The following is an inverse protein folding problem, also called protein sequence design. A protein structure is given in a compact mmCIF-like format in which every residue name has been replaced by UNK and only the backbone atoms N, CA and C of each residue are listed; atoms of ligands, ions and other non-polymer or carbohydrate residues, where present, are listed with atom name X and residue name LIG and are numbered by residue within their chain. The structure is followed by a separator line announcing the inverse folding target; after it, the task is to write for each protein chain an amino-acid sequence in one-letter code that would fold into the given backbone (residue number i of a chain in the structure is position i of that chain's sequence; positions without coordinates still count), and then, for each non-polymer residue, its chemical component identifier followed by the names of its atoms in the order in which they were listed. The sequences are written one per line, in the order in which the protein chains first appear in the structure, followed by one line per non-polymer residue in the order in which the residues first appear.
data_IF_013032907059
#
_entry.id   IF_013032907059
#
_cell.length_a   1.000
_cell.length_b   1.000
_cell.length_c   1.000
_cell.angle_alpha   90.00
_cell.angle_beta   90.00
_cell.angle_gamma   90.00
#
_symmetry.space_group_name_H-M   'P 1'
#
loop_
_entity.id
_entity.type
_entity.pdbx_description
1 polymer ?
#
# COMPACT_ATOMS: atom_id res chain seq x y z
N UNK A 1 -87.84 12.29 74.54
CA UNK A 1 -87.04 13.34 74.03
C UNK A 1 -86.13 12.18 73.59
N UNK A 2 -85.85 11.87 72.02
CA UNK A 2 -84.95 11.08 71.36
C UNK A 2 -83.91 12.06 70.41
N UNK A 3 -83.19 12.06 70.72
CA UNK A 3 -82.66 12.66 70.13
C UNK A 3 -81.38 11.44 69.09
N UNK A 4 -81.19 11.85 67.97
CA UNK A 4 -81.44 10.98 66.64
C UNK A 4 -79.45 11.65 66.36
N UNK A 5 -78.38 11.06 66.90
CA UNK A 5 -76.99 11.30 66.14
C UNK A 5 -77.25 11.13 64.39
N UNK A 6 -76.95 12.14 63.63
CA UNK A 6 -76.13 11.53 62.27
C UNK A 6 -74.88 11.64 62.39
N UNK A 7 -74.24 10.45 61.79
CA UNK A 7 -72.71 10.02 61.58
C UNK A 7 -72.48 10.75 60.03
N UNK A 8 -71.50 11.56 59.89
CA UNK A 8 -71.46 11.80 58.19
C UNK A 8 -70.42 10.88 57.61
N UNK A 9 -70.71 10.79 56.44
CA UNK A 9 -70.01 9.72 55.60
C UNK A 9 -69.09 9.96 54.91
N UNK A 10 -67.68 9.30 55.37
CA UNK A 10 -66.52 9.20 54.74
C UNK A 10 -65.74 9.27 53.53
N UNK A 11 -66.06 10.36 52.75
CA UNK A 11 -65.30 10.76 51.33
C UNK A 11 -63.97 9.90 51.29
N UNK A 12 -64.00 9.12 50.30
CA UNK A 12 -62.98 8.52 49.71
C UNK A 12 -62.15 9.00 48.77
N UNK A 13 -61.40 9.83 49.18
CA UNK A 13 -60.12 10.16 48.39
C UNK A 13 -59.19 9.02 47.39
N UNK A 14 -59.88 8.55 46.57
CA UNK A 14 -58.96 7.56 45.59
C UNK A 14 -58.82 8.40 43.88
N UNK A 15 -58.54 8.79 43.56
CA UNK A 15 -57.86 9.26 42.32
C UNK A 15 -56.43 10.37 41.97
N UNK A 16 -55.65 10.27 42.71
CA UNK A 16 -54.74 10.98 42.56
C UNK A 16 -52.96 10.09 42.63
N UNK A 17 -52.84 9.23 43.02
CA UNK A 17 -51.61 8.10 42.81
C UNK A 17 -51.45 7.64 41.58
N UNK A 18 -52.04 7.41 40.58
CA UNK A 18 -52.05 6.99 39.37
C UNK A 18 -51.20 7.95 38.38
N UNK A 19 -51.84 9.04 38.45
CA UNK A 19 -51.27 10.30 37.36
C UNK A 19 -49.48 10.45 38.19
N UNK A 20 -49.53 10.49 39.18
CA UNK A 20 -48.06 10.77 39.68
C UNK A 20 -46.96 9.24 39.03
N UNK A 21 -47.49 7.93 39.46
CA UNK A 21 -46.82 6.93 38.86
C UNK A 21 -46.61 7.34 37.30
N UNK A 22 -47.51 7.33 36.22
CA UNK A 22 -47.04 7.61 34.95
C UNK A 22 -46.62 8.26 34.67
N UNK A 23 -46.17 9.62 35.32
CA UNK A 23 -45.29 10.62 34.98
C UNK A 23 -43.95 10.32 35.18
N UNK A 24 -43.71 9.10 36.33
CA UNK A 24 -42.07 8.76 36.87
C UNK A 24 -41.93 7.67 35.79
N UNK A 25 -42.57 6.90 35.32
CA UNK A 25 -42.53 5.63 34.04
C UNK A 25 -42.23 6.51 32.61
N UNK A 26 -42.68 7.61 32.42
CA UNK A 26 -42.49 8.07 30.87
C UNK A 26 -41.21 8.80 31.55
N UNK A 27 -40.74 9.44 32.76
CA UNK A 27 -39.08 9.92 32.69
C UNK A 27 -38.24 8.52 33.08
N UNK A 28 -38.46 7.79 33.24
CA UNK A 28 -37.79 6.51 33.55
C UNK A 28 -37.55 5.95 32.29
N UNK A 29 -38.56 5.72 31.66
CA UNK A 29 -38.17 5.55 29.94
C UNK A 29 -37.71 6.29 29.53
N UNK A 30 -37.61 7.49 29.52
CA UNK A 30 -36.83 8.40 28.66
C UNK A 30 -35.30 8.42 29.06
N UNK A 31 -34.93 8.60 30.70
CA UNK A 31 -33.67 8.01 31.17
C UNK A 31 -32.93 6.95 30.25
N UNK A 32 -34.15 5.76 30.23
CA UNK A 32 -33.41 4.47 29.97
C UNK A 32 -32.80 4.33 28.22
N UNK A 33 -33.98 4.87 27.49
CA UNK A 33 -33.48 5.87 25.91
C UNK A 33 -32.56 6.54 25.88
N UNK A 34 -31.95 7.73 26.81
CA UNK A 34 -30.65 8.23 26.40
C UNK A 34 -29.63 7.54 26.76
N UNK A 35 -29.64 6.47 27.98
CA UNK A 35 -28.65 5.69 28.51
C UNK A 35 -28.21 4.58 27.47
N UNK A 36 -29.50 4.23 26.60
CA UNK A 36 -29.29 3.13 25.59
C UNK A 36 -28.78 4.00 24.64
N UNK A 37 -29.21 4.96 23.90
CA UNK A 37 -28.69 6.06 23.49
C UNK A 37 -26.92 6.45 23.28
N UNK A 38 -26.79 6.92 24.25
CA UNK A 38 -25.25 7.27 25.14
C UNK A 38 -24.11 5.79 25.08
N UNK A 39 -24.86 4.66 25.72
CA UNK A 39 -24.13 3.70 25.64
C UNK A 39 -23.85 2.58 23.64
N UNK A 40 -24.68 2.72 22.86
CA UNK A 40 -24.92 2.44 21.72
C UNK A 40 -23.98 3.70 20.62
N UNK A 41 -24.29 4.47 20.85
CA UNK A 41 -23.07 5.70 20.23
C UNK A 41 -21.56 5.85 20.94
N UNK A 42 -21.39 5.33 22.09
CA UNK A 42 -20.43 5.17 23.20
C UNK A 42 -19.52 4.10 22.67
N UNK A 43 -20.42 2.50 22.30
CA UNK A 43 -19.74 1.48 21.73
C UNK A 43 -19.48 1.62 20.18
N UNK A 44 -20.21 2.74 19.79
CA UNK A 44 -20.10 2.94 17.97
C UNK A 44 -18.77 4.08 18.16
N UNK A 45 -18.22 4.89 18.65
CA UNK A 45 -17.09 5.24 18.67
C UNK A 45 -16.08 4.72 19.16
N UNK A 46 -16.33 3.88 20.01
CA UNK A 46 -15.40 2.54 20.82
C UNK A 46 -14.75 1.99 19.49
N UNK A 47 -15.42 1.55 19.00
CA UNK A 47 -15.34 0.58 17.73
C UNK A 47 -14.58 0.90 16.86
N UNK A 48 -15.10 2.39 16.59
CA UNK A 48 -14.41 3.07 15.20
C UNK A 48 -12.91 3.31 15.99
N UNK A 49 -12.60 3.63 17.22
CA UNK A 49 -11.35 4.19 17.80
C UNK A 49 -10.51 3.02 17.53
N UNK A 50 -10.89 2.07 18.22
CA UNK A 50 -9.92 0.68 18.04
C UNK A 50 -9.93 0.10 16.49
N UNK A 51 -10.67 0.24 15.83
CA UNK A 51 -10.26 -0.05 14.41
C UNK A 51 -9.38 0.49 13.63
N UNK A 52 -9.53 2.28 13.73
CA UNK A 52 -7.98 2.99 13.56
C UNK A 52 -6.79 2.62 14.02
N UNK A 53 -6.85 2.25 15.52
CA UNK A 53 -5.52 1.78 16.12
C UNK A 53 -5.53 0.43 15.58
N UNK A 54 -5.57 -0.39 14.67
CA UNK A 54 -5.65 -1.61 14.43
C UNK A 54 -4.53 -1.79 12.55
N UNK A 55 -4.93 -0.51 11.96
CA UNK A 55 -4.29 -0.46 10.53
C UNK A 55 -3.54 1.27 11.05
N UNK A 56 -1.98 1.46 10.87
CA UNK A 56 -1.80 2.27 10.66
C UNK A 56 -1.67 3.04 9.02
N UNK A 57 -2.54 3.87 8.40
CA UNK A 57 -2.02 4.39 7.23
C UNK A 57 -0.66 4.46 7.08
N UNK A 58 0.09 4.09 5.67
CA UNK A 58 1.56 4.51 5.48
C UNK A 58 1.37 5.18 4.15
N UNK A 59 0.07 5.78 4.61
CA UNK A 59 0.41 7.05 3.27
C UNK A 59 0.22 6.18 2.11
N UNK A 60 0.96 7.44 0.76
CA UNK A 60 0.95 6.89 -0.34
C UNK A 60 2.17 5.75 -0.48
N UNK A 61 1.48 4.88 -1.52
CA UNK A 61 2.35 3.97 -1.97
C UNK A 61 2.35 4.30 -3.54
N UNK A 62 4.33 3.93 -3.97
CA UNK A 62 4.49 3.58 -5.48
C UNK A 62 4.96 2.34 -6.11
N UNK A 63 3.92 2.33 -7.18
CA UNK A 63 4.43 0.76 -7.60
C UNK A 63 5.52 1.31 -8.51
N UNK A 64 7.12 0.12 -7.94
CA UNK A 64 8.32 0.58 -7.96
C UNK A 64 8.41 -1.22 -9.51
N UNK A 65 9.18 -0.81 -10.12
CA UNK A 65 10.39 -1.88 -10.67
C UNK A 65 11.41 -1.57 -10.59
N UNK A 66 11.83 -3.10 -10.27
CA UNK A 66 13.59 -3.30 -10.47
C UNK A 66 14.39 -2.99 -12.10
N UNK A 67 14.65 -1.81 -12.32
CA UNK A 67 15.14 -1.81 -13.77
C UNK A 67 16.55 -3.13 -13.92
N UNK A 68 16.60 -3.68 -15.24
CA UNK A 68 17.20 -4.49 -15.72
C UNK A 68 18.02 -4.01 -16.80
N UNK A 69 19.30 -3.30 -16.49
CA UNK A 69 20.10 -2.37 -17.62
C UNK A 69 20.48 -3.95 -18.54
N UNK A 70 20.17 -3.87 -19.98
CA UNK A 70 20.92 -4.65 -20.92
C UNK A 70 22.20 -3.56 -21.82
N UNK A 71 23.45 -3.53 -21.07
CA UNK A 71 24.45 -3.13 -21.96
C UNK A 71 25.41 -4.11 -22.33
N UNK A 72 26.21 -3.43 -23.32
CA UNK A 72 27.52 -4.52 -24.04
C UNK A 72 28.55 -4.14 -23.24
N UNK A 73 29.53 -4.85 -23.77
CA UNK A 73 31.37 -5.16 -23.04
C UNK A 73 32.03 -4.19 -24.42
N UNK A 74 31.78 -4.19 -25.42
CA UNK A 74 31.82 -3.60 -26.51
C UNK A 74 31.46 -2.49 -27.19
N UNK A 75 31.93 -1.34 -27.75
CA UNK A 75 31.49 -0.61 -28.59
C UNK A 75 30.90 -0.63 -30.10
N UNK A 76 30.02 -0.27 -30.49
CA UNK A 76 29.83 0.14 -31.87
C UNK A 76 28.62 1.04 -31.88
N UNK A 77 28.14 0.77 -33.09
CA UNK A 77 27.54 1.16 -34.21
C UNK A 77 25.96 0.73 -34.29
N UNK A 78 24.72 1.24 -33.12
CA UNK A 78 23.59 -0.04 -33.24
C UNK A 78 22.90 0.23 -35.03
N UNK A 79 23.19 -0.78 -35.43
CA UNK A 79 22.61 -1.09 -36.73
C UNK A 79 20.80 -1.37 -37.16
N UNK A 80 20.27 -1.96 -35.90
CA UNK A 80 19.40 -2.55 -35.60
C UNK A 80 18.62 -3.03 -34.65
N UNK A 81 17.21 -1.84 -34.17
CA UNK A 81 16.77 -2.39 -33.38
C UNK A 81 14.87 -3.21 -33.48
N UNK A 82 15.13 -4.38 -32.69
CA UNK A 82 13.87 -5.30 -32.89
C UNK A 82 12.60 -5.04 -31.98
N UNK A 83 12.97 -3.92 -30.90
CA UNK A 83 12.13 -3.66 -29.81
C UNK A 83 11.95 -2.37 -29.65
N UNK A 84 10.61 -2.60 -29.51
CA UNK A 84 10.08 -0.85 -28.89
C UNK A 84 9.54 -0.65 -27.39
N UNK A 85 9.61 0.37 -27.00
CA UNK A 85 8.95 0.92 -25.50
C UNK A 85 7.81 -0.24 -25.27
N UNK A 86 7.57 -0.81 -24.06
CA UNK A 86 6.41 -1.38 -23.52
C UNK A 86 6.27 -2.71 -24.36
N UNK A 87 7.09 -3.32 -25.41
CA UNK A 87 7.01 -5.03 -25.89
C UNK A 87 7.79 -5.71 -24.31
N UNK A 88 6.93 -7.01 -24.86
CA UNK A 88 7.36 -8.12 -23.88
C UNK A 88 8.17 -9.00 -24.54
N UNK A 89 9.31 -9.12 -23.77
CA UNK A 89 10.70 -10.06 -24.19
C UNK A 89 10.64 -11.21 -23.45
N UNK A 90 11.10 -12.38 -24.34
CA UNK A 90 11.56 -13.59 -23.51
C UNK A 90 13.14 -13.50 -22.91
N UNK A 91 13.50 -14.52 -21.98
CA UNK A 91 14.70 -14.83 -22.16
C UNK A 91 15.53 -15.31 -23.27
N UNK A 92 16.76 -14.60 -23.92
CA UNK A 92 17.14 -14.76 -24.80
C UNK A 92 16.98 -14.22 -26.33
N UNK A 93 15.80 -13.68 -26.24
CA UNK A 93 15.12 -13.00 -27.56
C UNK A 93 15.93 -11.66 -27.92
N UNK A 94 16.52 -11.65 -29.10
CA UNK A 94 17.10 -10.62 -29.97
C UNK A 94 16.18 -9.56 -29.63
N UNK A 95 17.10 -8.31 -29.39
CA UNK A 95 16.75 -6.81 -29.11
C UNK A 95 17.69 -5.96 -30.36
N UNK A 96 18.75 -6.37 -30.28
CA UNK A 96 18.91 -4.76 -31.01
C UNK A 96 20.82 -5.83 -31.90
N UNK A 97 20.99 -5.44 -32.84
CA UNK A 97 22.53 -5.50 -33.56
C UNK A 97 22.88 -4.09 -33.89
N UNK A 98 24.48 -4.57 -32.82
CA UNK A 98 25.50 -3.67 -33.19
C UNK A 98 26.22 -3.81 -33.83
N UNK A 99 26.86 -3.52 -34.63
CA UNK A 99 28.33 -3.39 -35.66
C UNK A 99 29.19 -2.98 -35.12
N UNK A 100 30.15 -3.76 -34.70
CA UNK A 100 31.88 -3.42 -33.83
C UNK A 100 32.37 -2.63 -34.96
N UNK A 101 33.32 -1.27 -35.10
CA UNK A 101 34.04 -1.32 -36.47
C UNK A 101 35.25 -2.36 -36.07
N UNK A 102 35.98 -2.52 -37.24
CA UNK A 102 37.09 -2.62 -37.59
C UNK A 102 38.33 -2.17 -37.13
N UNK A 103 38.97 -2.84 -35.78
CA UNK A 103 40.51 -2.06 -35.13
C UNK A 103 41.68 -2.75 -35.74
N UNK A 104 42.54 -2.64 -36.77
CA UNK A 104 43.80 -2.55 -37.30
C UNK A 104 43.86 -4.19 -37.40
N UNK A 105 43.33 -4.62 -36.33
CA UNK A 105 43.46 -6.59 -35.74
C UNK A 105 42.12 -7.44 -36.45
N UNK A 106 41.19 -6.93 -35.69
CA UNK A 106 40.09 -7.61 -36.02
C UNK A 106 39.06 -6.43 -37.25
N UNK A 107 38.74 -7.73 -37.82
CA UNK A 107 37.27 -7.32 -38.77
C UNK A 107 36.07 -6.84 -38.10
N UNK A 108 35.37 -6.27 -38.89
CA UNK A 108 33.99 -5.55 -38.91
C UNK A 108 33.29 -6.76 -38.15
N UNK A 109 32.63 -6.63 -37.13
CA UNK A 109 31.74 -8.34 -36.50
C UNK A 109 30.20 -7.60 -36.04
N UNK A 110 29.36 -8.00 -36.25
CA UNK A 110 28.07 -7.76 -35.65
C UNK A 110 27.49 -8.57 -34.46
N UNK A 111 27.55 -8.12 -33.17
CA UNK A 111 26.72 -8.60 -32.22
C UNK A 111 25.77 -8.50 -31.50
N UNK A 112 25.04 -9.42 -31.14
CA UNK A 112 23.74 -9.21 -30.93
C UNK A 112 23.53 -9.13 -29.55
N UNK A 113 22.53 -8.04 -29.10
CA UNK A 113 22.18 -7.92 -28.02
C UNK A 113 20.99 -8.89 -27.56
N UNK A 114 20.95 -9.52 -26.33
CA UNK A 114 19.81 -10.24 -26.37
C UNK A 114 19.44 -10.14 -24.91
N UNK A 115 17.94 -10.12 -24.34
CA UNK A 115 17.23 -10.17 -23.30
C UNK A 115 18.14 -11.31 -22.29
N UNK A 116 18.62 -10.56 -20.89
CA UNK A 116 19.17 -11.50 -19.94
C UNK A 116 17.99 -12.51 -19.20
N UNK A 117 17.13 -11.59 -19.37
CA UNK A 117 15.90 -12.48 -18.28
C UNK A 117 14.32 -11.77 -19.25
N UNK A 118 13.63 -12.73 -18.87
CA UNK A 118 12.11 -12.27 -19.34
C UNK A 118 11.54 -10.95 -18.60
N UNK A 119 10.74 -10.13 -19.96
CA UNK A 119 10.51 -8.80 -19.03
C UNK A 119 9.62 -7.95 -19.81
N UNK A 120 9.34 -6.82 -19.78
CA UNK A 120 8.78 -5.97 -20.48
C UNK A 120 9.64 -4.63 -20.79
N UNK A 121 9.89 -4.02 -22.04
CA UNK A 121 11.24 -2.73 -22.02
C UNK A 121 10.73 -1.80 -21.61
N UNK A 122 10.83 -1.11 -20.91
CA UNK A 122 10.53 0.01 -20.01
C UNK A 122 11.35 1.41 -20.86
N UNK A 123 12.53 1.07 -21.70
CA UNK A 123 12.91 2.19 -22.49
C UNK A 123 14.46 1.41 -23.42
N UNK A 124 14.22 2.12 -24.40
CA UNK A 124 14.95 2.13 -25.40
C UNK A 124 16.06 3.57 -25.66
N UNK A 125 17.23 3.21 -25.44
CA UNK A 125 17.92 4.81 -24.67
C UNK A 125 19.34 4.63 -25.77
N UNK A 126 18.72 3.90 -27.03
CA UNK A 126 19.95 4.63 -28.17
C UNK A 126 19.10 4.58 -29.10
N UNK A 127 19.36 4.95 -30.51
CA UNK A 127 18.82 4.59 -31.44
C UNK A 127 19.49 4.32 -32.63
N UNK A 128 19.08 3.91 -33.79
CA UNK A 128 20.12 3.57 -35.38
C UNK A 128 20.65 4.51 -35.65
N UNK A 129 21.73 4.08 -35.84
CA UNK A 129 23.08 4.63 -36.23
C UNK A 129 23.60 5.35 -35.27
N UNK A 130 23.30 5.22 -33.74
CA UNK A 130 24.15 5.80 -32.73
C UNK A 130 24.94 4.91 -31.98
N UNK A 131 26.65 5.58 -32.04
CA UNK A 131 27.79 4.91 -31.35
C UNK A 131 27.69 4.71 -30.27
N UNK A 132 27.48 3.34 -29.61
CA UNK A 132 27.49 3.20 -28.19
C UNK A 132 28.80 3.15 -27.86
N UNK A 133 29.08 3.09 -26.14
CA UNK A 133 30.12 2.55 -25.66
C UNK A 133 29.90 1.84 -24.37
N UNK A 134 31.41 0.95 -23.87
CA UNK A 134 31.02 -0.02 -23.96
C UNK A 134 31.15 0.07 -22.00
N UNK A 135 30.02 -0.96 -21.84
CA UNK A 135 28.95 -0.65 -20.27
C UNK A 135 27.56 0.46 -20.09
N UNK A 136 27.44 1.19 -21.16
CA UNK A 136 26.54 2.02 -21.48
C UNK A 136 24.81 1.26 -21.94
N UNK A 137 24.06 1.56 -20.73
CA UNK A 137 22.84 0.89 -21.47
C UNK A 137 22.03 1.25 -22.54
N UNK A 138 21.90 -0.41 -23.33
CA UNK A 138 20.83 0.18 -24.52
C UNK A 138 19.74 0.04 -24.42
N UNK A 139 19.30 -1.04 -23.54
CA UNK A 139 17.85 -1.06 -23.11
C UNK A 139 17.90 -1.33 -21.49
N UNK A 140 16.36 -0.74 -21.04
CA UNK A 140 16.33 -1.06 -19.86
C UNK A 140 14.45 -1.62 -19.91
N UNK A 141 15.07 -2.59 -19.21
CA UNK A 141 13.92 -3.61 -19.05
C UNK A 141 13.53 -3.96 -17.72
N UNK A 142 12.05 -4.48 -17.09
CA UNK A 142 11.79 -4.61 -15.81
C UNK A 142 11.29 -6.58 -16.13
N UNK A 143 11.26 -7.42 -14.98
CA UNK A 143 10.36 -8.32 -14.99
C UNK A 143 8.79 -8.03 -13.95
N UNK A 144 7.76 -8.16 -14.82
CA UNK A 144 6.51 -8.10 -13.97
C UNK A 144 6.28 -8.35 -12.96
N UNK A 145 6.89 -9.37 -12.60
CA UNK A 145 6.58 -10.81 -11.35
C UNK A 145 7.28 -10.26 -10.13
N UNK A 146 8.71 -9.24 -10.76
CA UNK A 146 9.04 -8.72 -9.34
C UNK A 146 9.57 -7.05 -9.09
N UNK A 147 7.37 -7.16 -9.34
CA UNK A 147 6.91 -5.75 -9.03
C UNK A 147 6.59 -5.19 -7.25
N UNK A 148 7.21 -4.22 -6.53
CA UNK A 148 6.82 -3.55 -5.57
C UNK A 148 6.22 -2.25 -4.83
N UNK A 149 5.64 -2.65 -3.63
CA UNK A 149 5.58 -1.06 -3.56
C UNK A 149 6.26 -0.58 -2.67
N UNK A 150 6.29 0.90 -3.06
CA UNK A 150 7.58 1.55 -2.46
C UNK A 150 6.47 2.65 -1.60
N UNK A 151 6.43 2.44 -0.17
CA UNK A 151 5.25 3.30 0.63
C UNK A 151 6.62 4.32 1.46
N UNK A 152 5.83 5.57 1.55
CA UNK A 152 6.76 6.69 2.60
C UNK A 152 5.82 6.34 4.03
N UNK A 153 6.79 5.99 4.92
CA UNK A 153 6.68 5.82 6.32
C UNK A 153 6.96 6.75 7.28
N UNK A 154 6.43 7.66 8.13
CA UNK A 154 7.36 8.47 8.84
C UNK A 154 8.04 7.68 10.08
N UNK A 155 9.05 8.10 10.26
CA UNK A 155 10.17 7.52 11.21
C UNK A 155 9.21 7.29 12.53
N UNK A 156 8.44 7.69 13.24
CA UNK A 156 8.03 7.38 14.01
C UNK A 156 6.42 6.37 14.56
N UNK A 157 6.30 6.41 12.95
CA UNK A 157 5.25 5.28 13.01
C UNK A 157 6.05 3.76 12.79
N UNK A 158 7.48 3.77 12.22
CA UNK A 158 8.13 2.69 11.93
C UNK A 158 8.07 1.54 13.32
N UNK A 159 8.44 2.85 14.66
CA UNK A 159 8.04 1.47 15.78
C UNK A 159 7.22 0.98 15.76
N UNK A 160 5.85 0.80 15.05
CA UNK A 160 4.80 0.14 15.14
C UNK A 160 4.79 -1.06 14.30
N UNK A 161 5.46 -0.53 13.19
CA UNK A 161 5.78 -1.59 12.28
C UNK A 161 6.46 -2.62 12.21
N UNK A 162 6.83 -3.81 11.67
CA UNK A 162 7.49 -5.33 12.12
C UNK A 162 7.40 -6.03 10.25
N UNK A 163 8.56 -6.19 9.81
CA UNK A 163 9.07 -7.15 8.77
C UNK A 163 8.11 -8.28 9.04
N UNK A 164 7.14 -8.55 7.69
CA UNK A 164 6.43 -9.60 7.76
C UNK A 164 5.08 -9.59 8.02
N UNK A 165 4.51 -8.20 8.72
CA UNK A 165 3.55 -7.69 8.40
C UNK A 165 2.51 -7.51 7.53
N UNK A 166 1.53 -7.89 7.03
CA UNK A 166 0.60 -7.68 5.76
C UNK A 166 -0.03 -6.14 5.39
N UNK A 167 0.23 -5.50 4.62
CA UNK A 167 -0.13 -4.85 3.98
C UNK A 167 -1.21 -4.70 3.19
N UNK A 168 -2.39 -4.04 3.00
CA UNK A 168 -3.58 -4.06 2.17
C UNK A 168 -3.23 -2.78 1.62
N UNK A 169 -3.22 -3.03 0.11
CA UNK A 169 -3.37 -1.86 -1.14
C UNK A 169 -4.11 -1.86 -1.65
N UNK A 170 -4.56 -0.23 -2.30
CA UNK A 170 -5.68 -0.08 -3.07
C UNK A 170 -6.06 0.78 -3.62
N UNK A 171 -6.21 1.24 -5.04
CA UNK A 171 -5.74 2.75 -5.86
C UNK A 171 -6.52 2.21 -7.40
N UNK A 172 -6.01 2.83 -8.43
CA UNK A 172 -6.73 2.58 -9.59
C UNK A 172 -5.88 1.51 -10.66
N UNK A 173 -6.93 1.18 -11.37
CA UNK A 173 -6.94 -0.68 -11.66
C UNK A 173 -6.92 -1.84 -10.65
N UNK A 174 -7.38 -1.71 -9.59
CA UNK A 174 -7.37 -2.78 -8.58
C UNK A 174 -8.47 -2.70 -8.44
N UNK A 175 -9.41 -3.94 -8.83
CA UNK A 175 -10.85 -4.29 -8.12
C UNK A 175 -10.95 -5.02 -6.90
N UNK A 176 -10.27 -5.01 -6.30
CA UNK A 176 -10.06 -5.21 -4.65
C UNK A 176 -8.62 -5.18 -4.41
N UNK A 177 -8.53 -4.97 -2.72
CA UNK A 177 -7.01 -4.72 -1.98
C UNK A 177 -6.39 -6.32 -2.27
N UNK A 178 -5.57 -5.62 -2.77
CA UNK A 178 -4.16 -6.28 -2.87
C UNK A 178 -3.43 -6.80 -1.32
N UNK A 179 -3.16 -7.95 -1.15
CA UNK A 179 -2.23 -8.04 -0.45
C UNK A 179 -0.80 -8.17 -0.32
N UNK A 180 -0.23 -7.62 0.36
CA UNK A 180 1.50 -7.18 0.21
C UNK A 180 1.96 -7.22 1.63
N UNK A 181 3.38 -7.66 1.76
CA UNK A 181 4.09 -8.07 2.99
C UNK A 181 5.02 -7.21 3.15
N UNK A 182 5.43 -6.63 3.88
CA UNK A 182 6.57 -5.57 4.54
C UNK A 182 7.68 -6.37 4.43
N UNK A 183 8.73 -6.69 3.08
CA UNK A 183 9.75 -7.35 3.00
C UNK A 183 11.12 -5.97 4.05
N UNK A 184 11.56 -5.09 3.93
CA UNK A 184 12.57 -3.95 3.99
C UNK A 184 11.97 -3.06 4.16
N UNK A 185 12.80 -2.13 5.13
CA UNK A 185 12.94 -0.69 5.01
C UNK A 185 13.99 -0.46 4.60
N UNK A 186 14.03 0.38 3.83
CA UNK A 186 15.15 1.00 2.84
C UNK A 186 16.13 2.07 4.05
N UNK A 187 17.10 1.65 4.26
CA UNK A 187 17.59 3.02 5.08
C UNK A 187 18.14 4.54 3.92
N UNK A 188 18.28 5.32 5.00
CA UNK A 188 18.42 6.85 4.06
C UNK A 188 19.70 6.96 4.61
N UNK A 189 20.87 6.65 3.26
CA UNK A 189 22.58 7.21 3.91
C UNK A 189 22.94 8.42 3.20
N UNK A 190 23.20 9.69 3.60
CA UNK A 190 23.32 10.81 3.20
C UNK A 190 22.24 12.02 3.10
N UNK A 191 22.39 13.12 2.80
CA UNK A 191 21.25 13.96 2.45
C UNK A 191 21.59 14.94 3.72
N UNK A 192 20.67 15.81 3.57
CA UNK A 192 20.93 17.16 4.27
C UNK A 192 19.68 16.75 5.55
N UNK A 193 19.59 16.37 6.75
CA UNK A 193 19.29 16.33 7.45
C UNK A 193 17.84 16.81 7.87
N UNK A 194 18.15 18.89 7.69
CA UNK A 194 17.19 19.70 8.09
C UNK A 194 16.25 19.84 6.80
N UNK A 195 16.57 19.46 5.31
CA UNK A 195 15.58 19.00 4.12
C UNK A 195 14.96 17.96 4.01
N UNK A 196 15.47 16.83 4.52
CA UNK A 196 14.90 15.51 4.44
C UNK A 196 14.00 15.59 5.19
N UNK A 197 12.27 14.52 4.22
CA UNK A 197 11.34 14.70 5.31
C UNK A 197 11.56 13.28 6.57
N UNK A 198 11.12 13.11 7.47
CA UNK A 198 11.46 12.04 8.44
C UNK A 198 10.54 11.00 7.95
N UNK A 199 10.60 10.63 6.83
CA UNK A 199 10.10 9.79 5.79
C UNK A 199 11.02 8.51 5.56
N UNK A 200 11.05 7.44 5.66
CA UNK A 200 11.34 6.27 4.90
C UNK A 200 10.78 5.70 4.43
N UNK A 201 11.49 4.96 3.54
CA UNK A 201 10.64 4.04 2.15
C UNK A 201 10.59 2.55 2.89
N UNK A 202 9.54 2.57 2.87
CA UNK A 202 9.13 0.60 3.19
C UNK A 202 8.76 0.13 1.66
N UNK A 203 9.24 -1.34 1.36
CA UNK A 203 9.21 -1.94 0.59
C UNK A 203 8.06 -3.43 0.74
N UNK A 204 7.11 -2.91 0.25
CA UNK A 204 6.02 -4.12 0.24
C UNK A 204 6.27 -4.81 -0.98
N UNK A 205 6.04 -6.22 -0.72
CA UNK A 205 6.09 -7.08 -2.07
C UNK A 205 4.63 -7.82 -2.01
N UNK A 206 3.91 -7.99 -3.16
CA UNK A 206 2.45 -8.38 -3.23
C UNK A 206 2.67 -9.90 -2.93
N UNK A 207 1.88 -10.29 -2.66
CA UNK A 207 1.45 -11.72 -2.05
C UNK A 207 1.54 -12.54 -3.19
N UNK A 208 2.05 -14.11 -3.77
CA UNK A 208 1.91 -14.79 -4.57
C UNK A 208 0.64 -14.42 -5.45
N UNK A 209 -0.26 -14.89 -4.62
CA UNK A 209 -1.83 -14.85 -5.74
C UNK A 209 -2.30 -13.70 -6.09
N UNK A 210 -1.26 -12.58 -5.26
CA UNK A 210 -1.87 -11.14 -6.58
C UNK A 210 -0.80 -10.79 -7.52
N UNK A 211 0.37 -11.48 -7.63
CA UNK A 211 1.38 -11.05 -8.52
C UNK A 211 0.96 -10.59 -9.92
N UNK A 212 0.10 -11.61 -10.15
CA UNK A 212 -0.68 -11.53 -11.84
C UNK A 212 -1.32 -10.15 -11.85
N UNK A 213 -2.14 -10.14 -11.06
CA UNK A 213 -3.28 -8.66 -11.01
C UNK A 213 -2.26 -7.39 -10.75
N UNK A 214 -1.37 -7.38 -10.09
CA UNK A 214 0.07 -6.45 -9.52
C UNK A 214 0.59 -6.00 -10.99
N UNK A 215 1.11 -7.24 -12.16
CA UNK A 215 2.31 -7.70 -12.87
C UNK A 215 1.34 -6.33 -13.98
N UNK A 216 0.26 -6.79 -14.20
CA UNK A 216 -0.80 -6.11 -15.15
C UNK A 216 -0.65 -4.77 -15.21
N UNK A 217 -0.63 -3.72 -13.73
CA UNK A 217 -0.48 -2.00 -13.63
C UNK A 217 0.64 -1.83 -14.07
N UNK A 218 1.14 -0.93 -14.44
CA UNK A 218 2.02 0.18 -15.03
C UNK A 218 2.71 0.75 -13.85
N UNK A 219 4.09 0.33 -13.75
CA UNK A 219 5.23 1.05 -12.91
C UNK A 219 5.09 2.78 -12.63
N UNK A 220 4.90 3.26 -11.07
CA UNK A 220 5.19 4.44 -11.23
C UNK A 220 3.92 5.01 -10.52
N UNK A 221 2.65 4.29 -10.85
CA UNK A 221 1.17 4.65 -10.21
C UNK A 221 0.99 4.56 -8.87
N UNK A 222 0.45 5.76 -8.01
CA UNK A 222 0.33 5.48 -6.52
C UNK A 222 -0.78 5.17 -6.43
N UNK A 223 -0.90 4.16 -5.04
CA UNK A 223 -1.73 3.53 -4.15
C UNK A 223 -2.19 3.91 -2.74
N UNK A 224 -2.93 3.63 -2.24
CA UNK A 224 -3.11 4.07 -0.66
C UNK A 224 -2.69 2.80 -0.16
N UNK A 225 -2.08 2.43 0.85
CA UNK A 225 -1.19 1.27 1.63
C UNK A 225 -1.70 1.73 2.98
N UNK A 226 -2.43 0.78 3.50
CA UNK A 226 -2.61 0.39 5.08
C UNK A 226 -1.87 -0.77 5.38
N UNK A 227 -1.42 -1.31 6.87
CA UNK A 227 -0.32 -1.94 7.37
C UNK A 227 -1.38 -2.97 8.45
N UNK A 228 -1.74 -3.64 8.77
CA UNK A 228 -2.70 -4.70 9.79
C UNK A 228 -1.36 -5.29 10.71
N UNK A 229 -0.96 -4.12 11.83
CA UNK A 229 -0.35 -4.22 12.86
C UNK A 229 -0.25 -5.31 13.92
N UNK A 230 -1.31 -6.41 13.45
CA UNK A 230 -1.82 -7.08 14.36
C UNK A 230 -0.94 -9.10 13.39
N UNK A 231 -0.22 -8.55 12.61
CA UNK A 231 -0.07 -10.10 11.61
C UNK A 231 1.10 -9.98 11.15
N UNK A 232 2.16 -9.36 12.78
CA UNK A 232 3.15 -9.88 12.44
C UNK A 232 3.79 -11.39 12.81
N UNK A 233 4.53 -11.57 12.62
CA UNK A 233 5.20 -13.15 12.25
C UNK A 233 6.63 -13.12 13.35
N UNK A 234 7.13 -11.82 13.51
CA UNK A 234 8.24 -11.31 14.36
C UNK A 234 7.95 -10.63 15.48
N UNK A 235 8.72 -10.68 16.17
CA UNK A 235 8.84 -9.86 17.24
C UNK A 235 9.54 -8.20 17.12
N UNK A 236 10.76 -8.17 15.78
CA UNK A 236 11.97 -7.53 15.93
C UNK A 236 10.90 -5.84 15.01
N UNK A 237 11.03 -4.52 15.97
CA UNK A 237 10.27 -3.61 14.98
C UNK A 237 11.24 -3.33 13.71
N UNK A 238 10.69 -2.59 12.87
CA UNK A 238 11.12 -2.46 11.07
C UNK A 238 12.33 -1.18 11.58
N UNK A 239 12.24 -0.38 12.58
CA UNK A 239 13.24 0.68 12.77
C UNK A 239 14.73 -0.31 13.49
N UNK A 240 14.85 -1.39 13.59
CA UNK A 240 15.64 -2.34 14.31
C UNK A 240 16.14 -3.51 12.94
N UNK A 241 15.90 -3.00 11.86
CA UNK A 241 16.29 -4.23 10.98
C UNK A 241 17.09 -4.06 9.87
N UNK A 242 17.99 -2.93 10.11
CA UNK A 242 18.79 -2.27 8.90
C UNK A 242 20.08 -2.85 9.29
#
# INVERSE_FOLDING_TARGET
MTTTEVIPAKKVEKKQRGRRFLRSLRTFVVVLILIAGAAAGGYYVVEKRLAAQKYVEVGSAVLTASPVNVSMSDGGVVTTLLVAPQARVAQGQELAYVTIPANGTKPTETKIVRAPSMGTVAAVNVAIGNVTQPGQPLITMYDQRKLSFHAQVRAEDLKHLRLGMTAYISGPGLDHKVKATIQRVVPKVGGDPVKDSDKLTVVLVPDPNDVTTVGTLVPGLQFKASVDTRTAPGTTPAVNSA
#
